data_IF_731084145661
#
_entry.id   IF_731084145661
#
_cell.length_a   1.000
_cell.length_b   1.000
_cell.length_c   1.000
_cell.angle_alpha   90.00
_cell.angle_beta   90.00
_cell.angle_gamma   90.00
#
_symmetry.space_group_name_H-M   'P 1'
#
loop_
_entity.id
_entity.type
_entity.pdbx_description
1 polymer ?
#
# COMPACT_ATOMS: atom_id res chain seq x y z
N UNK A 1 -13.77 -0.05 -9.51
CA UNK A 1 -15.29 0.38 -10.01
C UNK A 1 -15.02 2.01 -11.22
N UNK A 2 -15.77 1.86 -12.09
CA UNK A 2 -15.93 2.56 -12.82
C UNK A 2 -16.75 3.61 -12.73
N UNK A 3 -18.43 3.16 -12.05
CA UNK A 3 -18.95 4.18 -11.86
C UNK A 3 -18.95 4.97 -10.60
N UNK A 4 -18.83 6.55 -10.62
CA UNK A 4 -18.71 7.23 -9.89
C UNK A 4 -20.27 7.14 -8.86
N UNK A 5 -20.13 8.13 -7.95
CA UNK A 5 -21.18 8.33 -6.95
C UNK A 5 -22.43 9.12 -7.20
N UNK A 6 -22.17 9.99 -7.64
CA UNK A 6 -23.36 10.52 -8.55
C UNK A 6 -24.17 9.74 -9.91
N UNK A 7 -23.47 9.12 -10.83
CA UNK A 7 -24.20 8.21 -11.63
C UNK A 7 -24.65 6.83 -10.34
N UNK A 8 -24.19 6.68 -9.39
CA UNK A 8 -24.81 5.87 -8.35
C UNK A 8 -26.14 6.03 -7.90
N UNK A 9 -25.69 7.44 -7.23
CA UNK A 9 -27.31 7.89 -7.10
C UNK A 9 -28.37 7.99 -7.72
N UNK A 10 -27.95 8.70 -9.06
CA UNK A 10 -29.34 8.58 -10.28
C UNK A 10 -29.68 7.51 -10.61
N UNK A 11 -28.77 6.01 -10.54
CA UNK A 11 -29.09 4.88 -11.16
C UNK A 11 -30.04 4.13 -9.96
N UNK A 12 -29.19 4.06 -8.62
CA UNK A 12 -30.28 3.94 -7.52
C UNK A 12 -31.46 4.36 -7.19
N UNK A 13 -31.73 6.14 -7.21
CA UNK A 13 -32.46 6.34 -6.60
C UNK A 13 -32.05 6.90 -5.45
N UNK A 14 -31.41 6.48 -4.84
CA UNK A 14 -30.81 6.75 -3.24
C UNK A 14 -29.57 7.55 -3.50
N UNK A 15 -30.07 8.92 -2.82
CA UNK A 15 -29.08 10.18 -2.19
C UNK A 15 -27.74 9.29 -1.13
N UNK A 16 -28.46 8.40 -0.19
CA UNK A 16 -27.45 8.05 0.81
C UNK A 16 -26.44 6.55 0.58
N UNK A 17 -25.44 7.02 -0.79
CA UNK A 17 -24.48 5.85 -0.96
C UNK A 17 -23.17 6.47 -0.48
N UNK A 18 -22.58 5.33 0.38
CA UNK A 18 -21.06 5.37 0.74
C UNK A 18 -20.78 4.58 -0.43
N UNK A 19 -19.45 5.06 -0.28
CA UNK A 19 -18.47 4.05 -1.16
C UNK A 19 -17.22 3.47 -0.02
N UNK A 20 -17.21 2.44 -0.27
CA UNK A 20 -15.95 1.93 0.76
C UNK A 20 -15.25 1.12 -0.31
N UNK A 21 -14.04 0.49 -0.32
CA UNK A 21 -12.52 0.11 -0.95
C UNK A 21 -12.17 -0.79 -0.06
N UNK A 22 -12.07 -1.74 0.22
CA UNK A 22 -11.46 -2.64 0.88
C UNK A 22 -10.52 -3.15 0.07
N UNK A 23 -9.24 -3.93 0.82
CA UNK A 23 -8.27 -4.44 -0.02
C UNK A 23 -8.29 -6.04 0.20
N UNK A 24 -7.65 -7.19 -0.27
CA UNK A 24 -7.39 -8.28 -0.11
C UNK A 24 -7.42 -9.00 1.17
N UNK A 25 -6.60 -8.21 2.33
CA UNK A 25 -5.99 -8.59 3.47
C UNK A 25 -7.43 -8.29 4.32
N UNK A 26 -8.49 -7.69 3.94
CA UNK A 26 -9.73 -7.04 4.60
C UNK A 26 -10.22 -8.88 5.41
N UNK A 27 -9.94 -9.92 4.63
CA UNK A 27 -9.83 -11.17 4.75
C UNK A 27 -9.63 -11.73 6.29
N UNK A 28 -8.71 -11.21 6.62
CA UNK A 28 -7.80 -10.62 7.93
C UNK A 28 -7.92 -9.93 9.11
N UNK A 29 -8.97 -9.66 8.94
CA UNK A 29 -9.41 -8.06 9.43
C UNK A 29 -8.43 -6.92 9.60
N UNK A 30 -7.24 -7.11 8.39
CA UNK A 30 -5.79 -6.12 8.11
C UNK A 30 -6.38 -4.75 6.83
N UNK A 31 -5.28 -3.49 6.70
CA UNK A 31 -5.14 -3.26 6.02
C UNK A 31 -6.27 -1.92 5.78
N UNK A 32 -6.33 -0.88 4.93
CA UNK A 32 -6.96 0.15 4.84
C UNK A 32 -8.05 -0.08 4.32
N UNK A 33 -9.42 0.84 4.73
CA UNK A 33 -10.59 0.60 4.31
C UNK A 33 -10.91 2.09 3.86
N UNK A 34 -10.59 2.77 2.82
CA UNK A 34 -11.32 3.99 2.09
C UNK A 34 -12.80 4.36 2.25
N UNK A 35 -13.27 5.12 2.72
CA UNK A 35 -14.65 5.44 2.75
C UNK A 35 -15.07 6.91 2.24
N UNK A 36 -15.91 7.20 1.54
CA UNK A 36 -16.47 8.21 0.81
C UNK A 36 -17.57 8.50 0.30
N UNK A 37 -18.53 9.06 0.79
CA UNK A 37 -18.17 10.24 1.98
C UNK A 37 -17.78 9.66 3.09
N UNK A 38 -17.44 10.48 4.23
CA UNK A 38 -17.25 10.48 5.82
C UNK A 38 -18.76 9.49 6.25
N UNK A 39 -18.98 8.75 7.16
CA UNK A 39 -19.96 8.27 7.55
C UNK A 39 -19.99 7.35 8.91
N UNK A 40 -20.18 8.02 9.79
CA UNK A 40 -20.09 6.69 10.95
C UNK A 40 -20.40 5.99 11.48
N UNK A 41 -21.86 5.48 10.71
CA UNK A 41 -22.28 3.83 10.43
C UNK A 41 -21.28 2.73 9.93
N UNK A 42 -21.05 3.59 8.68
CA UNK A 42 -19.77 3.03 8.19
C UNK A 42 -18.60 2.66 8.80
N UNK A 43 -17.99 3.74 8.92
CA UNK A 43 -17.08 3.79 10.20
C UNK A 43 -16.84 2.48 10.88
N UNK A 44 -18.36 2.39 11.47
CA UNK A 44 -18.33 1.61 12.61
C UNK A 44 -18.51 0.45 12.39
N UNK A 45 -19.23 0.03 11.02
CA UNK A 45 -18.77 -1.51 10.58
C UNK A 45 -17.81 -1.47 10.45
N UNK A 46 -16.89 -1.11 9.34
CA UNK A 46 -15.45 -1.40 8.85
C UNK A 46 -14.57 -1.07 9.97
N UNK A 47 -14.58 -1.15 11.00
CA UNK A 47 -13.47 -0.50 11.83
C UNK A 47 -12.89 -2.25 12.22
N UNK A 48 -14.39 -3.10 12.30
CA UNK A 48 -13.63 -4.48 12.80
C UNK A 48 -13.38 -5.20 11.13
N UNK A 49 -12.90 -4.60 10.28
CA UNK A 49 -12.46 -5.30 9.11
C UNK A 49 -10.92 -4.68 8.87
N UNK A 50 -10.41 -3.59 9.38
CA UNK A 50 -9.35 -2.82 8.70
C UNK A 50 -9.42 -1.49 9.34
N UNK A 51 -7.85 -1.19 9.18
CA UNK A 51 -8.06 0.61 9.39
C UNK A 51 -8.88 1.48 8.32
N UNK A 52 -10.12 2.28 9.06
CA UNK A 52 -11.06 2.95 8.26
C UNK A 52 -10.41 4.18 7.80
N UNK A 53 -10.30 4.95 6.88
CA UNK A 53 -10.13 6.28 6.81
C UNK A 53 -11.13 6.73 5.76
N UNK A 54 -11.60 8.01 6.35
CA UNK A 54 -12.49 9.09 5.81
C UNK A 54 -12.12 9.69 4.91
N UNK A 55 -12.55 9.89 3.51
CA UNK A 55 -12.64 10.70 2.74
C UNK A 55 -13.49 11.73 2.04
N UNK A 56 -13.44 12.76 1.88
CA UNK A 56 -14.76 13.86 1.71
C UNK A 56 -14.71 14.07 0.45
N UNK A 57 -14.00 14.19 -0.11
CA UNK A 57 -13.91 14.22 -2.03
C UNK A 57 -13.29 12.59 -2.88
N UNK A 58 -14.26 12.66 -3.42
CA UNK A 58 -14.74 11.18 -4.41
C UNK A 58 -12.86 11.10 -5.23
N UNK A 59 -12.91 11.96 -5.69
CA UNK A 59 -11.56 12.34 -6.65
C UNK A 59 -10.59 11.56 -6.16
N UNK A 60 -10.53 11.84 -4.79
CA UNK A 60 -9.30 11.26 -3.91
C UNK A 60 -9.03 9.94 -3.88
N UNK A 61 -10.68 9.38 -3.76
CA UNK A 61 -10.31 7.95 -4.35
C UNK A 61 -9.45 7.32 -5.20
N UNK A 62 -9.43 7.78 -6.05
CA UNK A 62 -8.52 7.19 -7.24
C UNK A 62 -6.93 7.41 -6.93
N UNK A 63 -6.80 8.30 -6.04
CA UNK A 63 -5.12 8.37 -5.92
C UNK A 63 -4.58 7.10 -4.70
N UNK A 64 -5.90 7.24 -3.71
CA UNK A 64 -5.71 5.72 -3.14
C UNK A 64 -5.56 4.53 -3.74
N UNK A 65 -6.38 4.15 -5.04
CA UNK A 65 -6.66 3.29 -5.46
C UNK A 65 -4.95 3.18 -6.46
N UNK A 66 -4.37 4.04 -7.71
CA UNK A 66 -3.50 4.16 -7.55
C UNK A 66 -2.21 3.76 -6.86
N UNK A 67 -2.58 4.20 -5.63
CA UNK A 67 -0.97 3.22 -4.84
C UNK A 67 -1.47 1.73 -4.52
N UNK A 68 -2.68 1.71 -4.37
CA UNK A 68 -3.49 0.14 -3.91
C UNK A 68 -2.85 -0.65 -4.93
N UNK A 69 -2.65 -0.16 -6.19
CA UNK A 69 -1.92 -1.03 -7.45
C UNK A 69 -0.94 -1.51 -7.60
N UNK A 70 0.08 -1.17 -6.03
CA UNK A 70 1.26 -1.86 -5.56
C UNK A 70 1.37 -3.66 -5.42
N UNK A 71 0.53 -3.65 -4.66
CA UNK A 71 0.58 -4.84 -4.51
C UNK A 71 1.35 -6.06 -5.23
N UNK A 72 0.96 -5.92 -6.53
CA UNK A 72 1.81 -7.15 -7.03
C UNK A 72 3.35 -6.83 -7.36
N UNK A 73 3.92 -5.49 -6.98
CA UNK A 73 4.72 -4.60 -7.04
C UNK A 73 5.49 -5.31 -5.94
N UNK A 74 5.20 -5.76 -4.79
CA UNK A 74 5.18 -5.71 -3.36
C UNK A 74 5.66 -7.55 -3.38
N UNK A 75 4.68 -8.35 -3.56
CA UNK A 75 5.13 -9.67 -4.13
C UNK A 75 6.29 -9.95 -4.78
N UNK A 76 6.44 -8.88 -5.63
CA UNK A 76 7.70 -8.94 -6.56
C UNK A 76 8.74 -8.65 -5.88
N UNK A 77 8.80 -8.08 -5.06
CA UNK A 77 9.96 -7.65 -4.16
C UNK A 77 10.55 -8.84 -3.30
N UNK A 78 9.40 -9.42 -2.36
CA UNK A 78 9.46 -10.45 -1.98
C UNK A 78 9.96 -12.34 -2.59
N UNK A 79 9.49 -12.36 -3.59
CA UNK A 79 9.57 -12.70 -4.65
C UNK A 79 11.23 -12.92 -5.12
N UNK A 80 11.71 -11.95 -5.37
CA UNK A 80 13.39 -11.35 -5.98
C UNK A 80 13.89 -11.61 -5.33
N UNK A 81 13.63 -11.22 -3.83
CA UNK A 81 14.50 -11.17 -2.42
C UNK A 81 14.73 -12.50 -1.89
N UNK A 82 13.40 -13.67 -1.84
CA UNK A 82 13.76 -15.01 -1.65
C UNK A 82 14.53 -15.72 -3.01
N UNK A 83 14.23 -15.33 -3.85
CA UNK A 83 15.32 -16.32 -5.08
C UNK A 83 16.44 -15.91 -5.14
N UNK A 84 16.80 -14.69 -4.45
CA UNK A 84 18.29 -14.09 -4.52
C UNK A 84 18.89 -15.16 -3.25
N UNK A 85 18.16 -15.29 -2.20
CA UNK A 85 18.68 -16.30 -1.27
C UNK A 85 18.77 -17.74 -1.82
N UNK A 86 17.82 -18.19 -2.50
CA UNK A 86 17.77 -19.49 -2.93
C UNK A 86 18.81 -19.61 -4.10
N UNK A 87 19.41 -18.57 -5.04
CA UNK A 87 20.44 -18.80 -5.65
C UNK A 87 21.83 -18.70 -4.95
N UNK A 88 21.96 -18.39 -3.41
CA UNK A 88 22.94 -18.56 -2.58
C UNK A 88 22.96 -19.88 -1.61
N UNK A 89 22.32 -20.94 -2.33
CA UNK A 89 22.39 -21.43 -1.21
C UNK A 89 21.04 -22.26 0.00
N UNK A 90 20.81 -20.85 0.20
CA UNK A 90 19.30 -21.33 0.91
C UNK A 90 18.21 -22.05 0.81
N UNK A 91 17.67 -22.47 1.55
CA UNK A 91 16.51 -23.68 1.52
C UNK A 91 15.29 -22.67 1.08
N UNK A 92 14.48 -23.24 0.67
CA UNK A 92 13.69 -21.97 -0.06
C UNK A 92 12.85 -21.98 0.73
N UNK A 93 11.97 -22.87 1.53
CA UNK A 93 11.33 -22.59 2.64
C UNK A 93 11.88 -21.72 3.79
N UNK A 94 12.97 -21.81 4.34
CA UNK A 94 13.89 -21.03 4.99
C UNK A 94 13.82 -19.47 4.40
N UNK A 95 14.35 -19.67 3.27
CA UNK A 95 14.18 -18.18 2.29
C UNK A 95 12.92 -17.38 2.43
N UNK A 96 11.91 -18.07 2.00
CA UNK A 96 10.86 -17.72 2.00
C UNK A 96 10.03 -17.18 3.62
N UNK A 97 10.21 -17.84 4.50
CA UNK A 97 10.24 -17.48 6.24
C UNK A 97 10.91 -16.05 6.25
N UNK A 98 12.45 -16.64 6.12
CA UNK A 98 12.90 -14.91 6.60
C UNK A 98 12.63 -14.15 5.79
N UNK A 99 12.27 -13.87 4.16
CA UNK A 99 11.58 -13.05 3.68
C UNK A 99 10.41 -12.16 4.63
N UNK A 100 9.25 -12.95 4.53
CA UNK A 100 8.12 -13.04 5.06
C UNK A 100 7.71 -12.14 6.33
N UNK A 101 8.70 -12.55 7.21
CA UNK A 101 9.04 -12.00 8.92
C UNK A 101 9.83 -10.38 8.94
N UNK A 102 10.78 -10.79 7.42
CA UNK A 102 11.51 -9.13 7.61
C UNK A 102 10.46 -8.49 7.14
N UNK A 103 9.85 -8.40 6.02
CA UNK A 103 8.73 -7.78 5.84
C UNK A 103 7.89 -7.24 6.77
N UNK A 104 7.76 -8.27 6.76
CA UNK A 104 6.23 -7.85 8.49
C UNK A 104 6.72 -7.04 9.26
N UNK A 105 8.44 -7.22 9.52
CA UNK A 105 8.25 -6.43 11.18
C UNK A 105 8.96 -5.12 10.88
N UNK A 106 9.71 -5.09 9.47
CA UNK A 106 9.41 -3.63 8.80
C UNK A 106 8.03 -3.08 8.71
N UNK A 107 7.26 -3.85 8.04
CA UNK A 107 6.18 -3.35 8.07
C UNK A 107 5.17 -2.56 9.05
N UNK A 108 5.28 -3.77 10.19
CA UNK A 108 5.04 -3.54 11.78
C UNK A 108 5.64 -2.51 12.73
N UNK A 109 6.86 -2.12 12.37
CA UNK A 109 7.86 -1.01 12.57
C UNK A 109 7.44 0.44 11.63
N UNK A 110 7.12 0.16 10.86
CA UNK A 110 6.58 1.23 10.36
C UNK A 110 4.81 2.23 10.76
N UNK A 111 4.50 0.81 11.01
CA UNK A 111 2.57 1.35 11.45
C UNK A 111 3.03 1.84 12.56
N UNK A 112 3.74 1.28 13.52
CA UNK A 112 3.89 2.08 14.54
C UNK A 112 4.72 3.36 14.86
N UNK A 113 5.88 3.77 14.02
CA UNK A 113 6.54 4.94 13.52
C UNK A 113 5.97 5.84 13.33
N UNK A 114 4.50 5.79 12.15
CA UNK A 114 4.17 6.67 11.24
C UNK A 114 3.89 8.02 11.10
N UNK A 115 3.87 8.48 12.92
CA UNK A 115 3.54 9.75 13.33
C UNK A 115 5.00 10.69 13.25
N UNK A 116 6.03 9.89 13.23
CA UNK A 116 7.50 11.03 12.43
C UNK A 116 7.86 11.02 11.29
N UNK A 117 6.87 10.29 10.29
CA UNK A 117 7.30 10.57 8.89
C UNK A 117 8.15 9.33 8.41
N UNK A 118 7.93 8.61 7.22
CA UNK A 118 8.70 7.55 6.63
C UNK A 118 10.39 8.61 5.95
N UNK A 119 10.19 9.58 5.54
CA UNK A 119 11.75 10.02 5.44
C UNK A 119 12.89 9.76 6.39
N UNK A 120 11.89 10.25 7.99
CA UNK A 120 12.99 10.05 9.09
C UNK A 120 13.06 8.29 9.20
N UNK A 121 11.84 7.24 8.98
CA UNK A 121 12.69 6.13 9.42
C UNK A 121 13.33 5.67 8.36
N UNK A 122 13.72 6.04 7.33
CA UNK A 122 14.93 5.89 6.11
C UNK A 122 15.91 6.36 6.34
N UNK A 123 16.04 7.74 6.93
CA UNK A 123 16.89 8.16 7.09
C UNK A 123 17.71 7.69 8.97
N UNK A 124 16.81 6.78 9.90
CA UNK A 124 17.44 6.24 10.99
C UNK A 124 17.23 5.01 10.93
N UNK A 125 17.14 4.14 9.62
CA UNK A 125 17.38 2.74 9.43
C UNK A 125 18.59 2.59 8.85
N UNK A 126 19.90 4.09 8.27
CA UNK A 126 21.07 4.16 7.75
C UNK A 126 22.57 4.42 8.73
N UNK A 127 23.27 3.57 8.65
CA UNK A 127 24.61 3.77 9.41
C UNK A 127 25.55 4.70 8.63
N UNK A 128 26.50 5.47 8.55
CA UNK A 128 27.32 5.49 7.61
C UNK A 128 28.16 4.30 7.30
N UNK A 129 28.12 4.61 5.81
CA UNK A 129 28.46 3.67 4.93
C UNK A 129 28.30 1.59 5.32
N UNK A 130 26.97 2.19 5.87
CA UNK A 130 25.89 0.67 5.48
C UNK A 130 25.18 0.10 5.30
N UNK A 131 25.22 -1.12 5.08
CA UNK A 131 24.89 -1.94 3.99
C UNK A 131 23.35 -1.47 3.54
N UNK A 132 22.68 -0.97 4.61
CA UNK A 132 21.55 -0.60 4.28
C UNK A 132 21.46 1.12 3.25
N UNK A 133 22.32 2.01 3.80
CA UNK A 133 22.66 2.85 2.70
C UNK A 133 23.42 2.82 1.30
N UNK A 134 24.12 1.56 1.19
CA UNK A 134 24.62 1.09 0.05
C UNK A 134 23.56 0.78 -0.65
N UNK A 135 22.34 -0.24 -0.49
CA UNK A 135 21.35 -0.69 -1.41
C UNK A 135 20.52 0.38 -1.81
N UNK A 136 20.15 1.07 -0.85
CA UNK A 136 19.69 2.37 -0.79
C UNK A 136 19.82 3.53 -2.04
N UNK A 137 21.28 3.87 -2.41
CA UNK A 137 21.73 4.47 -3.02
C UNK A 137 21.97 3.87 -4.14
N UNK A 138 21.78 2.43 -4.64
CA UNK A 138 21.99 1.81 -5.52
C UNK A 138 20.59 1.68 -6.36
N UNK A 139 19.82 1.42 -5.36
CA UNK A 139 18.47 1.84 -6.15
C UNK A 139 18.19 2.94 -6.77
N UNK A 140 18.65 4.17 -5.87
CA UNK A 140 18.25 5.79 -6.70
C UNK A 140 19.29 5.74 -7.27
N UNK A 141 20.70 5.54 -7.57
CA UNK A 141 21.16 5.52 -8.97
C UNK A 141 20.22 4.65 -10.48
N UNK A 142 19.99 3.32 -9.84
CA UNK A 142 19.01 2.79 -11.16
C UNK A 142 17.82 3.25 -11.03
N UNK A 143 17.42 4.64 -10.76
CA UNK A 143 16.47 5.34 -10.91
C UNK A 143 14.68 4.64 -10.17
N UNK A 144 15.08 3.56 -9.40
CA UNK A 144 13.81 2.61 -9.02
C UNK A 144 12.73 3.74 -8.90
N UNK A 145 13.19 4.85 -7.54
CA UNK A 145 11.64 5.37 -7.10
C UNK A 145 11.46 5.97 -7.75
N UNK A 146 12.15 6.67 -9.05
CA UNK A 146 11.44 7.51 -9.96
C UNK A 146 10.68 6.95 -10.70
N UNK A 147 10.91 5.51 -11.16
CA UNK A 147 10.02 5.10 -11.90
C UNK A 147 8.76 4.27 -11.51
N UNK A 148 9.04 4.13 -10.00
CA UNK A 148 7.94 3.54 -9.30
C UNK A 148 6.80 4.44 -9.39
N UNK A 149 7.26 5.85 -8.76
CA UNK A 149 6.13 7.08 -8.90
C UNK A 149 5.55 7.00 -9.95
N UNK A 150 6.45 7.32 -11.48
CA UNK A 150 5.79 7.77 -12.83
C UNK A 150 4.76 6.47 -13.20
N UNK A 151 5.04 5.00 -12.82
CA UNK A 151 4.28 4.41 -12.80
C UNK A 151 2.94 4.34 -12.12
N UNK A 152 2.60 4.61 -10.63
CA UNK A 152 1.60 5.37 -9.78
C UNK A 152 0.87 6.11 -10.56
N UNK A 153 1.64 7.07 -11.58
CA UNK A 153 0.65 8.36 -12.12
C UNK A 153 0.06 7.94 -13.35
N UNK A 154 0.76 6.86 -14.04
CA UNK A 154 0.50 6.42 -14.96
C UNK A 154 -0.75 5.69 -14.80
N UNK A 155 -0.81 5.12 -13.85
CA UNK A 155 -1.97 4.38 -13.22
C UNK A 155 -3.18 5.54 -12.78
N UNK A 156 -2.72 6.47 -12.16
CA UNK A 156 -3.95 7.34 -11.69
C UNK A 156 -4.26 8.06 -12.58
N UNK A 157 -3.84 8.64 -13.87
CA UNK A 157 -3.84 9.50 -15.58
C UNK A 157 -5.15 8.07 -15.73
N UNK A 158 -4.71 6.71 -16.13
CA UNK A 158 -5.88 5.93 -16.42
C UNK A 158 -6.92 5.79 -15.66
N UNK A 159 -7.28 5.72 -14.66
CA UNK A 159 -8.54 5.60 -13.72
C UNK A 159 -8.94 6.82 -13.69
N UNK A 160 -8.68 7.97 -14.14
CA UNK A 160 -9.06 9.59 -13.58
C UNK A 160 -9.95 10.03 -15.13
N UNK A 161 -9.68 8.82 -16.22
CA UNK A 161 -10.12 8.74 -17.80
C UNK A 161 -11.99 8.21 -17.42
#
# INVERSE_FOLDING_TARGET
STINLEKLKKITKNKKIIRAIPLPPIEINKGPIVICPPNKNAKNLFKYLGTVIEIRNENLSYKFWSTASIMATYYEILNASSNWLIKKGINKNVANNYIAELFLSLSQDAVNKKSQGFKKLVADSQTPNGLNMQVLKELQKGKFYTKFIKALENINRRINK
#
